data_IF_966066179935
#
_entry.id   IF_966066179935
#
_cell.length_a   1.000
_cell.length_b   1.000
_cell.length_c   1.000
_cell.angle_alpha   90.00
_cell.angle_beta   90.00
_cell.angle_gamma   90.00
#
_symmetry.space_group_name_H-M   'P 1'
#
loop_
_entity.id
_entity.type
_entity.pdbx_description
1 polymer ?
#
# COMPACT_ATOMS: atom_id res chain seq x y z
N UNK A 1 -8.30 -17.49 -8.69
CA UNK A 1 -9.36 -17.74 -7.30
C UNK A 1 -8.24 -17.32 -5.98
N UNK A 2 -7.50 -17.95 -5.64
CA UNK A 2 -6.21 -17.30 -4.50
C UNK A 2 -5.59 -15.70 -4.86
N UNK A 3 -5.35 -15.16 -6.20
CA UNK A 3 -4.66 -13.94 -6.55
C UNK A 3 -6.55 -13.09 -6.09
N UNK A 4 -7.18 -13.02 -6.15
CA UNK A 4 -8.50 -12.06 -5.87
C UNK A 4 -8.80 -12.15 -4.25
N UNK A 5 -8.10 -13.32 -3.45
CA UNK A 5 -8.27 -13.09 -1.65
C UNK A 5 -6.95 -12.39 -1.29
N UNK A 6 -6.16 -12.98 -1.88
CA UNK A 6 -4.37 -11.81 -1.72
C UNK A 6 -4.62 -10.55 -2.08
N UNK A 7 -5.05 -10.32 -3.41
CA UNK A 7 -5.17 -8.78 -3.68
C UNK A 7 -6.51 -8.26 -2.65
N UNK A 8 -7.77 -8.59 -2.05
CA UNK A 8 -8.43 -7.84 -1.02
C UNK A 8 -7.69 -7.17 -0.26
N UNK A 9 -6.90 -9.11 0.25
CA UNK A 9 -6.07 -8.55 2.00
C UNK A 9 -4.67 -7.29 1.66
N UNK A 10 -4.05 -7.28 0.29
CA UNK A 10 -3.65 -6.07 0.11
C UNK A 10 -4.17 -5.07 -0.31
N UNK A 11 -5.04 -4.83 -0.57
CA UNK A 11 -6.08 -3.56 -1.01
C UNK A 11 -6.45 -2.83 0.10
N UNK A 12 -6.35 -3.90 1.08
CA UNK A 12 -6.62 -3.40 3.04
C UNK A 12 -5.49 -2.33 3.47
N UNK A 13 -4.41 -2.51 2.68
CA UNK A 13 -2.99 -1.39 3.08
C UNK A 13 -3.19 -0.07 2.61
N UNK A 14 -4.07 -0.24 1.89
CA UNK A 14 -3.92 1.50 1.58
C UNK A 14 -3.15 1.95 0.79
N UNK A 15 -2.46 1.22 -0.24
CA UNK A 15 -1.39 1.43 -0.99
C UNK A 15 -1.82 1.54 -2.75
N UNK A 16 -3.09 2.02 -2.78
CA UNK A 16 -3.62 2.02 -4.17
C UNK A 16 -3.90 0.56 -4.69
N UNK A 17 -4.53 0.25 -5.86
CA UNK A 17 -4.68 -0.90 -6.55
C UNK A 17 -3.86 -1.42 -6.31
N UNK A 18 -4.27 -3.21 -6.86
CA UNK A 18 -3.13 -4.41 -6.92
C UNK A 18 -2.28 -4.38 -8.38
N UNK A 19 -2.68 -3.54 -9.08
CA UNK A 19 -2.24 -3.84 -10.31
C UNK A 19 -1.00 -2.69 -11.01
N UNK A 20 -1.64 -1.37 -10.18
CA UNK A 20 -0.66 0.14 -9.87
C UNK A 20 0.70 -0.16 -9.34
N UNK A 21 0.52 -0.82 -7.69
CA UNK A 21 1.26 -1.66 -7.51
C UNK A 21 2.22 -2.37 -7.54
N UNK A 22 2.14 -3.29 -8.70
CA UNK A 22 2.58 -4.42 -9.16
C UNK A 22 3.28 -3.82 -10.41
N UNK A 23 2.64 -2.85 -10.73
CA UNK A 23 3.68 -1.79 -12.21
C UNK A 23 4.66 -1.28 -11.75
N UNK A 24 4.26 -0.72 -10.75
CA UNK A 24 5.79 0.38 -9.75
C UNK A 24 6.96 -0.52 -9.50
N UNK A 25 6.29 -1.52 -8.69
CA UNK A 25 6.94 -2.40 -8.35
C UNK A 25 8.11 -3.25 -9.44
N UNK A 26 7.95 -3.55 -10.59
CA UNK A 26 8.01 -4.22 -11.28
C UNK A 26 9.55 -3.07 -12.16
N UNK A 27 8.94 -1.93 -12.51
CA UNK A 27 9.73 -0.98 -12.91
C UNK A 27 10.92 -0.48 -11.81
N UNK A 28 10.98 -0.43 -10.89
CA UNK A 28 11.75 -0.01 -9.56
C UNK A 28 12.36 -1.54 -9.50
N UNK A 29 12.09 -2.66 -9.47
CA UNK A 29 13.08 -3.92 -9.86
C UNK A 29 13.68 -3.68 -11.36
N UNK A 30 13.86 -3.05 -12.43
CA UNK A 30 13.85 -3.03 -13.83
C UNK A 30 15.08 -1.81 -13.49
N UNK A 31 14.64 -0.96 -12.78
CA UNK A 31 15.34 0.42 -12.84
C UNK A 31 16.20 0.86 -11.76
N UNK A 32 16.27 -0.03 -10.59
CA UNK A 32 16.53 0.70 -9.31
C UNK A 32 17.58 1.36 -9.40
N UNK A 33 17.56 2.50 -8.34
CA UNK A 33 18.49 3.29 -7.90
C UNK A 33 19.37 4.05 -10.06
N UNK A 34 18.24 3.99 -10.80
CA UNK A 34 18.78 4.44 -11.85
C UNK A 34 17.50 6.22 -12.23
N UNK A 35 18.30 6.67 -12.76
CA UNK A 35 17.28 7.95 -13.35
C UNK A 35 15.69 7.90 -13.88
N UNK A 36 15.51 6.82 -14.28
CA UNK A 36 14.42 6.08 -14.39
C UNK A 36 13.25 5.51 -13.06
N UNK A 37 13.74 5.33 -11.61
CA UNK A 37 13.34 5.00 -10.82
C UNK A 37 12.55 6.29 -10.20
N UNK A 38 11.17 6.65 -10.02
CA UNK A 38 10.33 7.05 -9.47
C UNK A 38 11.13 7.56 -7.98
N UNK A 39 11.33 6.60 -7.43
CA UNK A 39 11.57 6.22 -5.85
C UNK A 39 13.00 6.05 -5.54
N UNK A 40 14.12 6.09 -6.17
CA UNK A 40 15.17 6.08 -6.08
C UNK A 40 16.04 6.96 -4.50
N UNK A 41 16.31 6.84 -3.85
CA UNK A 41 16.91 7.71 -2.85
C UNK A 41 18.09 8.07 -3.64
N UNK A 42 19.08 7.47 -3.83
CA UNK A 42 19.81 7.89 -4.74
C UNK A 42 19.82 9.09 -6.25
N UNK A 43 18.44 9.11 -6.76
CA UNK A 43 18.73 10.36 -7.95
C UNK A 43 18.13 11.17 -7.08
N UNK A 44 16.75 10.93 -6.05
CA UNK A 44 15.90 12.06 -6.02
C UNK A 44 15.43 12.53 -4.12
N UNK A 45 16.90 11.79 -3.45
CA UNK A 45 16.56 12.13 -2.25
C UNK A 45 15.95 10.83 -1.04
N UNK A 46 16.40 11.26 0.20
CA UNK A 46 15.69 10.06 1.03
C UNK A 46 14.39 10.73 1.09
N UNK A 47 14.01 11.85 1.80
CA UNK A 47 12.40 12.23 1.58
C UNK A 47 11.30 11.87 0.58
N UNK A 48 11.61 12.10 -0.96
CA UNK A 48 11.35 12.08 -1.61
C UNK A 48 11.03 10.34 -2.00
N UNK A 49 11.57 9.75 -1.99
CA UNK A 49 11.92 7.91 -1.88
C UNK A 49 10.73 7.49 -0.63
N UNK A 50 11.47 8.23 0.53
CA UNK A 50 9.91 7.81 1.65
C UNK A 50 8.70 7.93 1.07
N UNK A 51 8.13 9.52 0.74
CA UNK A 51 6.79 9.80 0.88
C UNK A 51 6.61 10.75 -0.95
N UNK A 52 7.25 11.68 -1.15
CA UNK A 52 7.04 12.61 -2.00
C UNK A 52 6.62 11.86 -3.30
N UNK A 53 7.18 10.70 -3.66
CA UNK A 53 7.05 9.75 -4.98
C UNK A 53 5.83 9.26 -5.10
N UNK A 54 5.10 8.94 -3.98
CA UNK A 54 3.88 8.25 -3.92
C UNK A 54 2.92 9.29 -4.50
N UNK A 55 2.75 10.57 -4.25
CA UNK A 55 1.89 11.62 -4.89
C UNK A 55 2.41 12.47 -5.69
N UNK A 56 3.11 12.09 -6.28
CA UNK A 56 3.65 12.34 -7.65
C UNK A 56 2.74 12.40 -8.90
N UNK A 57 2.24 12.51 -9.67
CA UNK A 57 1.71 13.08 -11.14
C UNK A 57 1.91 11.83 -11.89
N UNK A 58 3.46 11.44 -12.24
CA UNK A 58 4.03 10.45 -12.86
C UNK A 58 3.43 8.94 -12.27
N UNK A 59 3.31 9.07 -10.99
CA UNK A 59 2.94 7.71 -10.29
C UNK A 59 1.57 7.69 -10.08
N UNK A 60 0.83 8.35 -10.66
CA UNK A 60 -0.84 8.54 -10.73
C UNK A 60 -1.14 7.14 -10.79
N UNK A 61 -0.61 6.89 -12.27
CA UNK A 61 -1.13 6.06 -13.87
C UNK A 61 -0.96 4.83 -13.26
N UNK A 62 -1.72 3.72 -13.91
CA UNK A 62 -1.17 1.93 -13.34
C UNK A 62 -0.79 2.03 -14.90
N UNK A 63 1.01 1.78 -15.47
CA UNK A 63 1.27 1.10 -16.53
C UNK A 63 0.80 -0.22 -17.02
N UNK A 64 -0.40 -0.56 -17.40
CA UNK A 64 -1.15 -2.17 -17.52
C UNK A 64 0.39 -2.52 -19.23
N UNK A 65 1.13 -2.55 -19.32
CA UNK A 65 1.71 -2.74 -20.29
C UNK A 65 2.83 -3.66 -19.07
N UNK A 66 2.98 -3.12 -18.51
CA UNK A 66 3.94 -4.04 -17.28
C UNK A 66 3.50 -5.25 -16.34
N UNK A 67 2.49 -5.15 -16.52
CA UNK A 67 1.43 -6.52 -15.62
C UNK A 67 0.15 -6.92 -16.42
N UNK A 68 0.80 -7.58 -18.15
CA UNK A 68 -0.52 -7.60 -19.03
C UNK A 68 -0.76 -9.58 -18.47
N UNK A 69 0.05 -10.16 -17.57
CA UNK A 69 0.19 -11.54 -17.05
C UNK A 69 -1.03 -11.49 -16.17
N UNK A 70 -1.32 -10.22 -15.31
CA UNK A 70 -2.36 -10.01 -14.28
C UNK A 70 -3.19 -9.08 -15.06
N UNK A 71 -3.50 -7.93 -15.97
CA UNK A 71 -4.50 -7.42 -16.25
C UNK A 71 -5.44 -8.15 -16.66
N UNK A 72 -5.37 -9.56 -17.02
CA UNK A 72 -6.14 -10.66 -17.99
C UNK A 72 -7.32 -11.00 -16.78
N UNK A 73 -6.98 -10.95 -15.34
CA UNK A 73 -8.50 -10.96 -14.28
C UNK A 73 -8.75 -9.92 -14.28
N UNK A 74 -9.88 -9.98 -14.21
CA UNK A 74 -11.25 -8.59 -14.22
C UNK A 74 -11.74 -8.34 -12.66
N UNK A 75 -11.27 -8.99 -11.97
CA UNK A 75 -11.39 -9.03 -10.51
C UNK A 75 -10.63 -8.10 -10.00
N UNK A 76 -8.98 -8.28 -10.48
CA UNK A 76 -7.75 -7.22 -10.21
C UNK A 76 -7.68 -5.92 -11.03
N UNK A 77 -8.93 -6.00 -12.42
CA UNK A 77 -8.40 -4.70 -12.72
C UNK A 77 -9.96 -3.76 -11.97
N UNK A 78 -10.90 -4.22 -11.52
CA UNK A 78 -11.50 -4.14 -10.92
C UNK A 78 -11.63 -3.61 -9.55
N UNK A 79 -10.50 -4.11 -8.69
CA UNK A 79 -10.00 -3.62 -7.13
C UNK A 79 -8.65 -2.80 -7.22
N UNK A 80 -8.15 -2.61 -8.87
CA UNK A 80 -7.59 -1.63 -9.51
C UNK A 80 -7.76 -0.28 -9.65
N UNK A 81 -9.13 -0.44 -10.16
CA UNK A 81 -10.03 0.92 -10.56
C UNK A 81 -10.59 1.54 -9.55
N UNK A 82 -11.03 0.80 -8.40
CA UNK A 82 -11.97 1.34 -7.47
C UNK A 82 -10.95 1.18 -6.10
N UNK A 83 -9.88 1.18 -6.22
CA UNK A 83 -8.99 0.71 -5.09
C UNK A 83 -9.10 1.38 -3.95
N UNK A 84 -10.67 2.25 -3.34
CA UNK A 84 -10.95 2.73 -1.95
C UNK A 84 -12.03 1.68 -1.54
N UNK A 85 -12.38 0.98 -2.08
CA UNK A 85 -13.65 -0.38 -1.93
C UNK A 85 -13.41 -0.63 -0.37
N UNK A 86 -12.16 -1.16 -0.70
CA UNK A 86 -11.54 -2.13 0.52
C UNK A 86 -11.43 -1.48 1.79
N UNK A 87 -10.77 -0.54 1.17
CA UNK A 87 -10.06 0.57 2.55
C UNK A 87 -11.67 1.00 3.27
N UNK A 88 -12.35 1.12 2.46
CA UNK A 88 -14.04 2.14 3.28
C UNK A 88 -14.39 1.04 3.81
N UNK A 89 -14.59 -0.38 3.18
CA UNK A 89 -15.31 -1.37 3.93
C UNK A 89 -14.49 -1.90 5.22
N UNK A 90 -13.35 -1.64 5.04
CA UNK A 90 -12.19 -2.14 6.80
C UNK A 90 -12.63 -0.81 7.76
N UNK A 91 -12.88 0.73 7.52
CA UNK A 91 -13.39 1.81 7.65
C UNK A 91 -14.69 1.63 8.42
N UNK A 92 -15.65 0.90 7.98
CA UNK A 92 -16.68 1.46 8.30
C UNK A 92 -17.07 0.03 9.10
N UNK A 93 -16.08 -1.24 8.61
CA UNK A 93 -16.34 -2.20 9.40
C UNK A 93 -15.44 -2.14 10.89
N UNK A 94 -14.87 -1.42 10.92
CA UNK A 94 -13.87 -1.32 12.28
C UNK A 94 -14.20 -0.25 12.97
N UNK A 95 -15.33 0.32 12.78
CA UNK A 95 -16.28 1.48 13.38
C UNK A 95 -17.29 0.77 14.09
N UNK A 96 -17.97 -0.23 13.12
CA UNK A 96 -19.36 -1.27 13.49
C UNK A 96 -19.22 -1.94 14.49
N UNK A 97 -17.20 -2.25 14.25
CA UNK A 97 -16.90 -3.37 15.29
C UNK A 97 -16.73 -2.92 16.36
N UNK A 98 -16.10 -1.62 16.67
CA UNK A 98 -16.27 -0.90 17.81
C UNK A 98 -17.58 -0.79 18.54
N UNK A 99 -18.51 0.09 17.93
CA UNK A 99 -19.70 0.22 18.75
C UNK A 99 -20.69 -1.57 19.18
N UNK A 100 -20.50 -2.20 18.30
CA UNK A 100 -20.86 -3.77 18.50
C UNK A 100 -20.26 -4.01 20.28
N UNK A 101 -18.79 -3.72 19.64
CA UNK A 101 -17.78 -4.32 21.28
C UNK A 101 -18.29 -3.48 23.07
N UNK A 102 -18.49 -1.95 22.03
CA UNK A 102 -19.10 -0.75 23.28
C UNK A 102 -20.50 -1.74 23.87
N UNK A 103 -21.13 -2.18 22.70
CA UNK A 103 -22.50 -2.91 23.51
C UNK A 103 -22.53 -4.03 24.06
N UNK A 104 -21.75 -4.99 23.36
CA UNK A 104 -21.83 -6.64 24.33
C UNK A 104 -20.71 -6.30 24.93
N UNK A 105 -19.62 -5.75 25.03
CA UNK A 105 -17.98 -5.82 26.25
C UNK A 105 -17.67 -4.91 26.45
N UNK A 106 -18.68 -4.05 27.36
CA UNK A 106 -18.37 -2.98 27.73
C UNK A 106 -17.21 -2.95 28.44
N UNK A 107 -16.97 -3.62 29.08
CA UNK A 107 -15.67 -4.00 29.75
C UNK A 107 -14.20 -3.54 29.51
N UNK A 108 -14.33 -3.79 27.94
CA UNK A 108 -12.96 -3.32 27.07
C UNK A 108 -13.20 -2.02 27.03
N UNK A 109 -13.68 -1.24 27.67
CA UNK A 109 -13.25 0.47 27.67
C UNK A 109 -13.29 0.42 25.70
N UNK A 110 -13.84 0.01 25.11
CA UNK A 110 -13.53 0.95 23.15
C UNK A 110 -15.10 1.34 23.04
N UNK A 111 -15.06 2.12 21.62
CA UNK A 111 -16.24 2.07 20.89
C UNK A 111 -16.06 2.42 19.41
N UNK A 112 -16.40 2.43 18.57
CA UNK A 112 -16.83 2.94 17.07
C UNK A 112 -15.16 3.70 16.51
N UNK A 113 -15.25 5.09 17.33
CA UNK A 113 -14.07 6.40 17.23
C UNK A 113 -12.99 5.98 17.89
N UNK A 114 -12.67 5.27 18.72
CA UNK A 114 -11.30 4.56 19.33
C UNK A 114 -11.51 3.36 18.66
N UNK A 115 -11.46 2.66 18.31
CA UNK A 115 -10.60 1.41 17.76
C UNK A 115 -11.14 1.97 15.85
N UNK A 116 -11.35 2.82 15.53
CA UNK A 116 -10.95 3.67 14.35
C UNK A 116 -9.94 4.12 14.42
N UNK A 117 -9.30 4.69 15.11
CA UNK A 117 -8.46 5.57 15.41
C UNK A 117 -7.24 4.71 15.10
N UNK A 118 -7.29 3.73 16.02
CA UNK A 118 -6.18 2.61 16.28
C UNK A 118 -6.45 1.61 15.30
N UNK A 119 -7.32 1.10 14.91
CA UNK A 119 -7.33 -0.36 14.18
C UNK A 119 -7.12 -0.02 12.83
N UNK A 120 -7.16 1.24 12.04
CA UNK A 120 -7.55 2.06 10.65
C UNK A 120 -6.47 2.95 11.10
N UNK A 121 -6.15 4.67 11.28
CA UNK A 121 -5.62 5.50 11.14
C UNK A 121 -4.27 5.44 11.35
N UNK A 122 -3.87 4.59 12.81
CA UNK A 122 -2.43 4.49 13.42
C UNK A 122 -1.62 3.47 12.47
N UNK A 123 -2.79 2.39 12.06
CA UNK A 123 -2.31 1.17 11.60
C UNK A 123 -1.48 1.43 10.12
N UNK A 124 -2.58 1.74 9.68
CA UNK A 124 -2.72 2.28 7.64
C UNK A 124 -1.45 3.24 7.60
N UNK A 125 -1.15 4.44 8.94
CA UNK A 125 0.23 4.91 8.94
C UNK A 125 1.64 4.30 9.03
N UNK A 126 1.70 3.59 10.36
CA UNK A 126 2.42 2.74 10.84
C UNK A 126 2.66 1.67 9.30
N UNK A 127 1.76 0.97 8.87
CA UNK A 127 2.36 -0.05 7.92
C UNK A 127 2.53 0.85 6.64
N UNK A 128 1.99 1.95 6.23
CA UNK A 128 2.56 3.29 4.72
C UNK A 128 4.20 3.29 5.69
N UNK A 129 4.41 3.81 6.63
CA UNK A 129 6.01 3.94 7.03
C UNK A 129 6.84 2.81 6.85
N UNK A 130 6.33 1.60 7.48
CA UNK A 130 7.35 0.63 7.03
C UNK A 130 7.47 -0.07 5.45
N UNK A 131 6.46 -0.38 4.74
CA UNK A 131 6.44 -0.17 3.74
C UNK A 131 7.43 0.81 2.77
N UNK A 132 7.31 1.77 2.85
CA UNK A 132 8.08 3.17 2.09
C UNK A 132 9.96 3.29 2.71
N UNK A 133 9.92 2.30 4.13
CA UNK A 133 11.04 2.14 4.47
C UNK A 133 12.18 1.59 3.73
N UNK A 134 11.56 0.14 2.84
CA UNK A 134 12.37 -0.15 1.91
C UNK A 134 12.50 0.63 0.61
N UNK A 135 11.93 1.61 0.34
CA UNK A 135 12.66 2.29 -0.74
C UNK A 135 13.22 3.18 0.05
N UNK A 136 13.17 3.68 0.81
CA UNK A 136 14.10 4.78 1.18
C UNK A 136 15.57 4.08 2.14
N UNK A 137 14.95 3.99 3.67
CA UNK A 137 16.31 3.38 4.24
C UNK A 137 16.95 1.73 4.23
N UNK A 138 16.24 1.14 3.46
CA UNK A 138 16.59 -0.41 2.81
C UNK A 138 17.95 0.00 1.98
N UNK A 139 17.65 1.15 1.04
CA UNK A 139 18.59 1.93 0.13
C UNK A 139 19.58 2.48 0.70
N UNK A 140 19.39 3.61 1.59
CA UNK A 140 20.69 4.63 2.02
C UNK A 140 21.60 3.65 3.50
N UNK A 141 20.66 2.46 4.52
CA UNK A 141 21.34 2.11 5.37
C UNK A 141 21.66 0.50 5.29
N UNK A 142 22.44 0.00 5.18
CA UNK A 142 22.88 -1.47 5.36
C UNK A 142 24.08 -1.94 4.67
N UNK A 143 24.32 -3.18 4.02
CA UNK A 143 25.33 -3.99 3.79
C UNK A 143 25.19 -5.08 2.74
N UNK A 144 25.63 -4.46 1.28
CA UNK A 144 25.36 -5.27 -0.08
C UNK A 144 26.18 -6.72 -0.06
N UNK A 145 25.43 -8.09 0.05
CA UNK A 145 26.46 -8.77 0.39
C UNK A 145 26.29 -9.48 -0.91
N UNK A 146 25.42 -9.94 -1.92
CA UNK A 146 25.08 -9.91 -3.22
C UNK A 146 25.57 -9.17 -4.51
N UNK A 147 25.92 -9.81 -5.35
CA UNK A 147 26.10 -8.49 -6.84
C UNK A 147 24.82 -8.66 -7.16
N UNK A 148 23.98 -7.60 -7.63
CA UNK A 148 22.63 -7.51 -8.50
C UNK A 148 22.44 -6.65 -9.07
#
# INVERSE_FOLDING_TARGET
FWQFVFAIVGSSAVQRGPLWWAAHHRHHHQYSDTDQDLHSPEQQGFWWSHVGWFTCDAAFLTDYRRVGDWARYPELKFLNRFDAIVPLACLIGIYALGEALAAWAPSLGTNGPQLTVWGFFISTVAVFHGTVSINSLAHVWGQRRFET
#
